data_IF_095912772262
#
_entry.id   IF_095912772262
#
_cell.length_a   1.000
_cell.length_b   1.000
_cell.length_c   1.000
_cell.angle_alpha   90.00
_cell.angle_beta   90.00
_cell.angle_gamma   90.00
#
_symmetry.space_group_name_H-M   'P 1'
#
loop_
_entity.id
_entity.type
_entity.pdbx_description
1 polymer ?
#
# COMPACT_ATOMS: atom_id res chain seq x y z
N UNK A 1 1.04 -2.70 -18.91
CA UNK A 1 0.48 -3.65 -17.62
C UNK A 1 1.54 -2.66 -16.50
N UNK A 2 1.31 -2.80 -14.98
CA UNK A 2 2.12 -2.05 -14.07
C UNK A 2 2.89 -3.63 -13.95
N UNK A 3 4.50 -3.40 -13.61
CA UNK A 3 4.46 -4.73 -13.25
C UNK A 3 3.99 -5.20 -11.71
N UNK A 4 4.39 -6.67 -12.13
CA UNK A 4 3.73 -6.77 -10.60
C UNK A 4 4.49 -6.92 -9.45
N UNK A 5 5.84 -7.47 -9.81
CA UNK A 5 7.13 -7.69 -8.52
C UNK A 5 8.04 -7.17 -9.17
N UNK A 6 8.68 -5.80 -8.09
CA UNK A 6 9.92 -5.42 -8.51
C UNK A 6 11.48 -5.92 -7.27
N UNK A 7 12.01 -6.39 -7.29
CA UNK A 7 13.65 -7.17 -6.48
C UNK A 7 14.34 -5.96 -6.04
N UNK A 8 14.51 -5.59 -5.16
CA UNK A 8 15.50 -5.07 -4.45
C UNK A 8 16.33 -5.56 -3.58
N UNK A 9 17.78 -5.31 -3.69
CA UNK A 9 18.84 -5.63 -2.34
C UNK A 9 18.82 -5.19 -1.37
N UNK A 10 19.27 -5.89 -0.64
CA UNK A 10 19.75 -5.42 0.87
C UNK A 10 20.18 -4.26 0.98
N UNK A 11 19.72 -3.10 1.95
CA UNK A 11 20.44 -1.96 2.16
C UNK A 11 21.60 -2.18 3.25
N UNK A 12 22.88 -2.17 2.03
CA UNK A 12 23.68 -1.94 3.22
C UNK A 12 24.80 -0.72 3.72
N UNK A 13 23.61 0.42 3.22
CA UNK A 13 24.27 1.80 3.60
C UNK A 13 23.71 2.49 4.44
N UNK A 14 22.03 2.31 4.27
CA UNK A 14 20.90 3.18 4.87
C UNK A 14 19.98 2.08 5.36
N UNK A 15 19.22 2.96 6.01
CA UNK A 15 17.68 2.27 6.99
C UNK A 15 16.96 1.86 5.55
N UNK A 16 15.96 1.11 5.73
CA UNK A 16 14.68 0.81 5.11
C UNK A 16 13.47 1.38 5.36
N UNK A 17 13.06 2.23 5.25
CA UNK A 17 11.40 2.94 6.05
C UNK A 17 10.26 2.20 5.30
N UNK A 18 9.02 1.93 5.84
CA UNK A 18 8.11 2.10 5.15
C UNK A 18 6.70 2.67 5.76
N UNK A 19 6.18 3.42 4.97
CA UNK A 19 5.32 4.11 5.09
C UNK A 19 3.70 3.91 4.76
N UNK A 20 2.62 4.46 5.34
CA UNK A 20 1.26 3.86 5.56
C UNK A 20 0.98 4.56 4.14
N UNK A 21 -0.63 4.56 4.64
CA UNK A 21 -1.30 5.03 3.19
C UNK A 21 -0.99 6.27 3.26
N UNK A 22 -0.74 7.34 2.23
CA UNK A 22 0.03 8.66 2.41
C UNK A 22 -1.46 9.50 2.12
N UNK A 23 -2.36 9.61 1.35
CA UNK A 23 -3.52 9.82 1.03
C UNK A 23 -3.71 11.36 1.59
N UNK A 24 -2.66 11.96 0.41
CA UNK A 24 -2.56 13.32 0.49
C UNK A 24 -1.98 14.15 0.99
N UNK A 25 -0.92 13.78 2.00
CA UNK A 25 -0.69 14.03 3.39
C UNK A 25 0.92 14.11 3.07
N UNK A 26 1.37 14.88 1.93
CA UNK A 26 3.04 14.53 2.08
C UNK A 26 3.81 15.76 3.20
N UNK A 27 2.83 16.65 3.66
CA UNK A 27 3.44 17.39 4.57
C UNK A 27 4.05 16.64 6.14
N UNK A 28 2.73 15.97 6.42
CA UNK A 28 2.95 14.81 7.53
C UNK A 28 4.24 13.81 7.37
N UNK A 29 4.25 13.20 6.15
CA UNK A 29 5.37 12.63 5.81
C UNK A 29 6.18 12.89 5.67
N UNK A 30 6.89 14.58 5.48
CA UNK A 30 8.11 15.38 5.63
C UNK A 30 8.53 15.43 7.33
N UNK A 31 7.58 15.57 8.03
CA UNK A 31 7.44 15.98 9.39
C UNK A 31 8.26 14.48 10.22
N UNK A 32 7.74 13.13 9.81
CA UNK A 32 8.22 11.92 9.99
C UNK A 32 9.44 11.99 9.61
N UNK A 33 9.72 11.88 8.20
CA UNK A 33 11.16 11.94 8.00
C UNK A 33 12.47 12.62 8.36
N UNK A 34 11.85 13.85 8.51
CA UNK A 34 12.74 14.71 9.76
C UNK A 34 13.02 14.92 11.29
N UNK A 35 11.94 13.57 11.61
CA UNK A 35 11.56 13.30 12.96
C UNK A 35 12.83 12.56 13.11
N UNK A 36 12.77 11.11 12.37
CA UNK A 36 13.70 9.93 12.59
C UNK A 36 14.96 10.48 11.73
N UNK A 37 15.45 11.92 11.28
CA UNK A 37 16.45 11.88 10.74
C UNK A 37 16.64 11.38 9.72
N UNK A 38 15.96 11.28 8.73
CA UNK A 38 16.07 10.46 7.21
C UNK A 38 17.40 10.81 6.21
N UNK A 39 17.77 10.36 6.07
CA UNK A 39 19.55 9.98 4.93
C UNK A 39 18.84 9.63 3.81
N UNK A 40 18.82 11.30 3.10
CA UNK A 40 18.00 11.22 1.41
C UNK A 40 19.47 10.61 0.88
N UNK A 41 20.58 10.31 1.09
CA UNK A 41 21.43 9.69 0.23
C UNK A 41 21.50 8.60 0.06
N UNK A 42 21.18 8.06 1.83
CA UNK A 42 21.59 6.60 2.15
C UNK A 42 20.25 6.00 2.59
N UNK A 43 19.20 6.63 3.42
CA UNK A 43 17.57 5.88 3.29
C UNK A 43 16.79 5.54 2.45
N UNK A 44 15.99 4.17 2.44
CA UNK A 44 15.16 4.14 1.64
C UNK A 44 13.70 4.04 1.99
N UNK A 45 12.81 4.23 1.31
CA UNK A 45 11.40 4.93 1.91
C UNK A 45 10.34 3.95 0.80
N UNK A 46 9.67 3.01 1.43
CA UNK A 46 8.78 2.23 0.81
C UNK A 46 7.48 2.23 1.53
N UNK A 47 6.49 2.69 0.25
CA UNK A 47 5.11 3.30 0.71
C UNK A 47 3.99 2.29 0.22
N UNK A 48 3.15 1.27 1.13
CA UNK A 48 2.02 0.65 0.54
C UNK A 48 1.30 0.97 -0.31
N UNK A 49 0.95 2.45 -0.68
CA UNK A 49 0.57 2.99 -1.95
C UNK A 49 -0.56 3.79 -1.10
N UNK A 50 -1.47 4.09 -2.09
CA UNK A 50 -3.08 4.85 -1.74
C UNK A 50 -1.83 6.63 -1.11
N UNK A 51 -1.20 6.68 -2.34
CA UNK A 51 -0.84 8.43 -2.00
C UNK A 51 -1.37 9.47 -2.07
N UNK A 52 -2.90 9.26 -2.85
CA UNK A 52 -3.61 10.36 -3.49
C UNK A 52 -5.44 9.85 -3.02
N UNK A 53 -5.89 11.38 -3.17
CA UNK A 53 -7.27 11.27 -2.25
C UNK A 53 -7.72 11.49 -1.07
N UNK A 54 -8.53 12.07 -0.25
CA UNK A 54 -9.15 12.13 0.89
C UNK A 54 -8.44 13.04 1.37
N UNK A 55 -7.09 13.50 1.52
CA UNK A 55 -6.28 14.99 2.08
C UNK A 55 -5.87 15.62 1.21
N UNK A 56 -5.44 16.41 1.19
CA UNK A 56 -5.33 17.72 0.84
C UNK A 56 -4.89 18.42 -0.01
N UNK A 57 -3.42 17.31 -0.44
CA UNK A 57 -2.45 17.53 -1.12
C UNK A 57 -2.04 16.03 -1.87
N UNK A 58 -3.13 15.79 -2.74
CA UNK A 58 -2.71 14.52 -3.44
C UNK A 58 -1.80 14.76 -4.95
N UNK A 59 -2.09 16.57 -5.45
CA UNK A 59 -1.14 16.51 -6.60
C UNK A 59 0.80 16.44 -5.63
N UNK A 60 0.78 16.67 -4.66
CA UNK A 60 2.00 17.26 -3.82
C UNK A 60 2.59 15.20 -3.49
N UNK A 61 1.69 14.80 -3.41
CA UNK A 61 1.85 13.55 -3.35
C UNK A 61 2.10 12.68 -4.18
N UNK A 62 1.78 12.88 -5.63
CA UNK A 62 1.93 12.71 -6.78
C UNK A 62 4.18 12.97 -7.34
N UNK A 63 3.61 14.35 -6.87
CA UNK A 63 5.33 14.67 -7.21
C UNK A 63 6.10 14.11 -6.99
N UNK A 64 6.30 12.77 -5.28
CA UNK A 64 7.12 12.40 -4.63
C UNK A 64 7.18 10.77 -6.00
N UNK A 65 6.58 10.84 -6.48
CA UNK A 65 7.11 9.70 -7.81
C UNK A 65 8.31 10.14 -8.54
N UNK A 66 8.67 10.83 -8.20
CA UNK A 66 10.03 11.45 -8.92
C UNK A 66 11.30 11.59 -8.05
N UNK A 67 10.98 11.35 -6.27
CA UNK A 67 12.10 11.01 -5.62
C UNK A 67 12.82 9.94 -5.92
N UNK A 68 13.91 9.62 -6.04
CA UNK A 68 14.96 8.75 -6.16
C UNK A 68 14.95 7.84 -4.75
N UNK A 69 14.49 8.63 -3.93
CA UNK A 69 14.37 7.73 -2.70
C UNK A 69 13.15 7.17 -2.17
N UNK A 70 11.85 7.32 -2.91
CA UNK A 70 10.40 6.65 -2.65
C UNK A 70 10.23 5.52 -3.70
N UNK A 71 9.95 4.42 -3.32
CA UNK A 71 9.79 3.16 -3.73
C UNK A 71 8.27 2.81 -3.66
N UNK A 72 7.33 3.19 -3.96
CA UNK A 72 6.07 2.82 -4.16
C UNK A 72 5.48 1.50 -4.14
N UNK A 73 4.13 1.10 -3.39
CA UNK A 73 3.81 0.33 -4.46
C UNK A 73 2.17 0.87 -4.91
N UNK A 74 1.52 0.09 -5.67
CA UNK A 74 0.17 0.74 -6.32
C UNK A 74 -0.61 0.18 -5.37
N UNK A 75 -1.37 1.55 -4.91
CA UNK A 75 -2.36 1.49 -4.31
C UNK A 75 -3.55 1.31 -4.70
N UNK A 76 -5.21 0.87 -4.05
CA UNK A 76 -6.17 0.85 -4.80
C UNK A 76 -6.47 2.37 -5.69
N UNK A 77 -6.39 3.10 -4.62
CA UNK A 77 -6.53 4.94 -5.42
C UNK A 77 -5.74 5.02 -6.02
N UNK A 78 -4.47 4.26 -6.38
CA UNK A 78 -3.62 4.80 -7.58
C UNK A 78 -4.25 4.23 -7.91
N UNK A 79 -4.67 3.43 -8.77
CA UNK A 79 -4.71 2.53 -9.23
C UNK A 79 -6.40 2.79 -10.21
N UNK A 80 -7.24 3.65 -9.30
CA UNK A 80 -8.12 4.35 -9.50
C UNK A 80 -7.75 5.31 -10.12
N UNK A 81 -7.05 6.64 -9.91
CA UNK A 81 -6.70 7.56 -10.60
C UNK A 81 -5.89 7.37 -12.20
N UNK A 82 -5.09 6.21 -11.94
CA UNK A 82 -4.44 5.59 -13.18
C UNK A 82 -5.61 5.35 -14.64
N UNK A 83 -6.56 4.47 -13.84
CA UNK A 83 -7.79 4.17 -14.98
C UNK A 83 -8.07 5.28 -15.62
N UNK A 84 -8.32 6.64 -14.29
CA UNK A 84 -8.84 7.85 -14.96
C UNK A 84 -8.51 8.80 -16.15
N UNK A 85 -6.59 8.59 -16.27
CA UNK A 85 -5.70 9.26 -16.66
C UNK A 85 -5.49 8.36 -17.97
N UNK A 86 -5.88 7.14 -18.07
CA UNK A 86 -5.88 5.91 -19.13
C UNK A 86 -6.93 6.14 -20.14
N UNK A 87 -8.27 6.95 -20.08
CA UNK A 87 -9.45 6.94 -20.43
C UNK A 87 -9.16 7.05 -21.93
N UNK A 88 -7.80 8.23 -22.42
CA UNK A 88 -8.21 8.91 -23.73
C UNK A 88 -7.62 7.60 -24.63
N UNK A 89 -7.19 6.66 -23.62
CA UNK A 89 -5.99 5.37 -24.21
C UNK A 89 -7.13 3.76 -24.67
N UNK A 90 -8.13 4.32 -23.94
CA UNK A 90 -9.39 2.48 -23.69
C UNK A 90 -9.11 2.16 -25.63
N UNK A 91 -8.73 3.23 -26.28
CA UNK A 91 -9.32 2.45 -27.87
C UNK A 91 -8.23 1.64 -28.38
N UNK A 92 -6.74 1.77 -27.62
CA UNK A 92 -5.41 0.91 -28.06
C UNK A 92 -5.21 -0.10 -26.95
N UNK A 93 -6.47 -0.61 -25.89
CA UNK A 93 -6.21 -1.57 -24.72
C UNK A 93 -6.92 -2.75 -25.62
N UNK A 94 -6.85 -3.48 -24.77
CA UNK A 94 -7.25 -5.04 -25.18
C UNK A 94 -8.99 -4.84 -24.42
N UNK A 95 -9.65 -5.75 -24.33
CA UNK A 95 -10.81 -5.77 -24.31
C UNK A 95 -11.12 -5.60 -22.52
N UNK A 96 -10.34 -6.58 -22.20
CA UNK A 96 -10.47 -6.94 -20.55
C UNK A 96 -10.01 -5.44 -20.04
N UNK A 97 -8.38 -5.41 -20.56
CA UNK A 97 -7.83 -4.15 -19.95
C UNK A 97 -8.96 -2.97 -19.96
N UNK A 98 -9.30 -2.85 -21.10
CA UNK A 98 -10.32 -1.47 -21.52
C UNK A 98 -11.62 -1.39 -20.04
N UNK A 99 -12.57 -2.86 -20.21
CA UNK A 99 -13.33 -2.99 -19.32
C UNK A 99 -13.18 -2.97 -17.51
N UNK A 100 -11.67 -3.43 -17.20
CA UNK A 100 -11.13 -2.70 -15.83
C UNK A 100 -11.05 -1.88 -15.99
N UNK A 101 -10.12 -0.87 -16.78
CA UNK A 101 -9.75 0.35 -17.12
C UNK A 101 -11.62 1.36 -16.71
N UNK A 102 -12.22 1.05 -17.25
CA UNK A 102 -13.74 1.72 -17.00
C UNK A 102 -14.16 1.36 -15.67
N UNK A 103 -14.32 0.39 -14.96
CA UNK A 103 -14.84 -0.15 -13.89
C UNK A 103 -14.09 1.11 -12.78
N UNK A 104 -12.60 0.67 -12.41
CA UNK A 104 -11.99 1.50 -11.88
C UNK A 104 -11.79 3.19 -12.17
N UNK A 105 -12.18 3.88 -13.03
CA UNK A 105 -12.30 4.84 -13.42
C UNK A 105 -14.12 5.25 -12.92
N UNK A 106 -14.77 4.51 -12.97
CA UNK A 106 -16.55 4.48 -12.05
C UNK A 106 -16.02 4.55 -10.77
N UNK A 107 -15.00 3.47 -10.47
CA UNK A 107 -15.01 3.71 -8.31
C UNK A 107 -14.46 5.30 -8.28
N UNK A 108 -13.52 5.87 -8.67
CA UNK A 108 -12.26 6.55 -8.80
C UNK A 108 -13.72 7.93 -8.71
N UNK A 109 -14.36 7.76 -9.76
CA UNK A 109 -15.71 9.17 -8.83
C UNK A 109 -16.80 8.81 -7.78
N UNK A 110 -17.44 7.58 -7.52
CA UNK A 110 -17.42 7.49 -6.39
C UNK A 110 -16.46 7.57 -4.90
N UNK A 111 -15.56 7.52 -4.79
CA UNK A 111 -14.85 7.65 -3.77
C UNK A 111 -14.25 9.20 -3.93
N UNK A 112 -14.76 10.18 -4.53
CA UNK A 112 -14.54 11.63 -4.24
C UNK A 112 -13.26 12.12 -4.98
N UNK A 113 -12.37 10.96 -5.44
CA UNK A 113 -11.19 11.41 -6.25
C UNK A 113 -11.23 12.27 -7.28
N UNK A 114 -13.13 12.86 -7.81
CA UNK A 114 -12.83 13.74 -9.10
C UNK A 114 -12.63 15.11 -8.42
N UNK A 115 -12.80 15.36 -7.30
CA UNK A 115 -12.48 16.92 -6.70
C UNK A 115 -11.55 17.58 -6.85
N UNK A 116 -10.12 16.97 -6.16
CA UNK A 116 -8.96 17.53 -6.47
C UNK A 116 -8.73 17.38 -7.90
N UNK A 117 -8.88 15.94 -8.91
CA UNK A 117 -8.50 16.22 -9.76
C UNK A 117 -8.81 17.51 -10.97
N UNK A 118 -9.77 17.54 -10.93
CA UNK A 118 -10.99 18.79 -11.45
C UNK A 118 -9.92 19.65 -11.77
N UNK A 119 -8.97 19.95 -10.99
CA UNK A 119 -8.48 21.33 -10.74
C UNK A 119 -6.96 21.29 -11.72
N UNK A 120 -6.74 20.34 -12.06
CA UNK A 120 -5.63 19.70 -12.71
C UNK A 120 -5.48 18.85 -14.26
N UNK A 121 -6.97 18.67 -14.54
CA UNK A 121 -7.22 18.16 -15.78
C UNK A 121 -7.19 18.83 -17.25
N UNK A 122 -6.78 19.99 -16.97
CA UNK A 122 -6.40 20.84 -17.82
C UNK A 122 -5.25 20.93 -18.48
N UNK A 123 -3.84 20.75 -17.37
CA UNK A 123 -2.83 20.33 -17.29
C UNK A 123 -2.32 19.06 -17.88
N UNK A 124 -2.39 18.80 -19.18
CA UNK A 124 -2.01 17.71 -20.02
C UNK A 124 -0.82 17.30 -20.00
N UNK A 125 0.04 18.04 -19.88
CA UNK A 125 1.65 17.62 -19.54
C UNK A 125 1.63 17.22 -18.22
N UNK A 126 0.95 17.29 -17.14
CA UNK A 126 1.27 17.08 -16.04
C UNK A 126 0.55 15.72 -15.78
N UNK A 127 -1.00 15.33 -16.14
CA UNK A 127 -1.42 14.18 -15.99
C UNK A 127 -0.62 13.41 -17.04
N UNK A 128 -0.20 13.77 -17.49
CA UNK A 128 0.84 12.18 -18.88
C UNK A 128 1.49 12.19 -17.73
N UNK A 129 2.70 12.91 -17.22
CA UNK A 129 3.95 12.63 -16.28
C UNK A 129 3.11 11.42 -15.55
N UNK A 130 2.16 11.88 -14.36
CA UNK A 130 1.26 11.31 -13.41
C UNK A 130 1.18 10.00 -13.86
N UNK A 131 -0.13 10.35 -14.97
CA UNK A 131 -0.28 8.67 -15.70
C UNK A 131 1.33 7.84 -15.63
N UNK A 132 2.10 7.87 -17.03
CA UNK A 132 3.50 7.51 -17.19
C UNK A 132 4.19 7.23 -15.77
N UNK A 133 4.18 7.61 -14.66
CA UNK A 133 5.13 7.70 -13.43
C UNK A 133 3.98 6.20 -12.80
N UNK A 134 3.06 6.20 -12.63
CA UNK A 134 2.12 5.34 -11.70
C UNK A 134 2.03 4.28 -12.47
N UNK A 135 1.71 3.96 -14.07
CA UNK A 135 1.79 2.90 -14.78
C UNK A 135 3.11 2.17 -14.73
N UNK A 136 4.43 2.34 -14.16
CA UNK A 136 5.59 2.05 -13.63
C UNK A 136 5.25 1.72 -12.13
N UNK A 137 4.63 1.75 -10.88
CA UNK A 137 4.66 1.14 -10.04
C UNK A 137 4.08 -0.09 -10.08
N UNK A 138 4.77 -1.22 -9.44
CA UNK A 138 4.42 -2.55 -8.93
C UNK A 138 3.59 -2.80 -7.98
N UNK A 139 3.00 -3.78 -8.40
CA UNK A 139 1.83 -4.34 -6.92
C UNK A 139 2.71 -4.69 -5.69
N UNK A 140 4.05 -5.36 -6.00
CA UNK A 140 4.64 -6.10 -5.05
C UNK A 140 6.29 -5.34 -4.85
N UNK A 141 7.11 -5.05 -4.11
CA UNK A 141 8.80 -4.82 -3.72
C UNK A 141 8.99 -6.15 -2.81
N UNK A 142 10.05 -6.28 -3.15
CA UNK A 142 10.48 -7.61 -2.29
C UNK A 142 11.95 -6.78 -1.73
N UNK A 143 12.48 -6.70 -1.09
CA UNK A 143 14.10 -6.58 -0.34
C UNK A 143 14.50 -8.20 -0.01
N UNK A 144 15.16 -8.69 -0.88
CA UNK A 144 16.11 -10.00 -0.62
C UNK A 144 17.13 -9.21 0.02
N UNK A 145 17.15 -10.07 1.61
CA UNK A 145 17.68 -10.21 2.13
C UNK A 145 18.88 -11.08 3.15
N UNK A 146 19.05 -11.99 2.16
CA UNK A 146 18.46 -13.16 2.64
C UNK A 146 20.21 -13.54 3.95
N UNK A 147 21.08 -12.80 3.70
CA UNK A 147 22.55 -13.12 4.22
C UNK A 147 23.03 -11.93 4.60
N UNK A 148 22.47 -10.28 4.99
CA UNK A 148 23.29 -9.17 4.73
C UNK A 148 22.59 -8.28 6.11
N UNK A 149 21.22 -8.57 6.39
CA UNK A 149 20.82 -7.59 6.70
C UNK A 149 20.31 -8.42 8.55
N UNK A 150 20.00 -7.94 9.88
CA UNK A 150 19.74 -7.96 11.03
C UNK A 150 18.07 -8.45 10.97
N UNK A 151 17.43 -7.48 10.16
CA UNK A 151 16.02 -7.46 10.39
C UNK A 151 15.24 -8.79 8.66
N UNK A 152 16.46 -9.25 7.86
CA UNK A 152 16.06 -10.04 7.14
C UNK A 152 15.14 -10.05 5.82
N UNK A 153 14.99 -10.92 4.82
CA UNK A 153 13.83 -10.67 3.73
C UNK A 153 12.32 -9.84 4.09
N UNK A 154 12.44 -8.59 3.58
CA UNK A 154 10.69 -8.01 3.90
C UNK A 154 9.91 -7.98 2.36
N UNK A 155 8.95 -7.98 2.54
CA UNK A 155 7.85 -7.48 1.13
C UNK A 155 7.27 -5.81 1.77
N UNK A 156 6.50 -5.57 0.34
CA UNK A 156 5.52 -4.29 0.49
C UNK A 156 4.86 -4.39 -0.30
N UNK A 157 3.48 -4.38 0.08
CA UNK A 157 2.33 -4.35 -0.76
C UNK A 157 1.11 -3.75 -0.45
N UNK A 158 0.26 -3.31 -1.10
CA UNK A 158 -0.72 -2.85 -0.38
C UNK A 158 -1.64 -3.18 0.44
N UNK A 159 -2.46 -4.23 -0.25
CA UNK A 159 -3.97 -5.29 0.65
C UNK A 159 -2.86 -6.07 1.64
N UNK A 160 -3.57 -7.44 0.87
CA UNK A 160 -2.96 -8.63 1.81
C UNK A 160 -2.87 -9.67 0.58
N UNK A 161 -2.23 -11.19 0.95
CA UNK A 161 -1.69 -12.28 0.62
C UNK A 161 -2.48 -13.15 0.96
N UNK A 162 -3.93 -13.01 1.90
CA UNK A 162 -4.48 -14.46 2.36
C UNK A 162 -5.98 -14.05 2.06
N UNK A 163 -6.51 -14.96 1.61
CA UNK A 163 -8.32 -15.29 1.32
C UNK A 163 -8.50 -16.22 1.97
N UNK A 164 -10.10 -16.05 2.06
CA UNK A 164 -11.00 -16.83 2.15
C UNK A 164 -11.37 -18.12 1.60
N UNK A 165 -11.37 -18.96 2.63
CA UNK A 165 -12.02 -20.51 2.05
C UNK A 165 -12.66 -21.32 2.95
N UNK A 166 -13.61 -21.53 2.99
CA UNK A 166 -14.42 -22.69 3.78
C UNK A 166 -14.92 -21.75 4.97
N UNK A 167 -14.91 -20.72 5.40
CA UNK A 167 -14.80 -20.66 6.73
C UNK A 167 -13.63 -20.41 7.32
N UNK A 168 -12.21 -20.46 6.36
CA UNK A 168 -10.89 -20.11 7.38
C UNK A 168 -10.53 -19.46 6.41
N UNK A 169 -9.67 -18.60 6.99
CA UNK A 169 -8.64 -17.44 6.24
C UNK A 169 -6.96 -18.15 5.93
N UNK A 170 -6.77 -17.97 4.63
CA UNK A 170 -5.07 -18.74 4.15
C UNK A 170 -4.77 -17.21 4.02
N UNK A 171 -3.17 -17.29 4.40
CA UNK A 171 -2.01 -17.08 3.62
C UNK A 171 -2.12 -17.65 2.37
N UNK A 172 -1.67 -17.84 0.79
CA UNK A 172 -2.25 -17.87 -0.42
C UNK A 172 -0.84 -18.40 -0.74
N UNK A 173 -0.03 -17.24 -0.62
CA UNK A 173 1.42 -17.00 -0.96
C UNK A 173 3.02 -17.00 0.07
N UNK A 174 3.69 -17.74 -0.24
CA UNK A 174 4.94 -17.80 0.41
C UNK A 174 5.99 -17.07 -0.35
N UNK A 175 6.97 -17.03 -0.25
CA UNK A 175 8.00 -15.92 -0.20
C UNK A 175 8.55 -16.39 -2.18
N UNK A 176 8.47 -17.78 -2.40
CA UNK A 176 9.37 -18.24 -3.99
C UNK A 176 8.54 -17.96 -4.56
N UNK A 177 6.84 -17.81 -4.48
CA UNK A 177 5.58 -18.35 -5.06
C UNK A 177 6.01 -16.81 -5.22
N UNK A 178 5.24 -15.82 -4.88
CA UNK A 178 5.56 -14.30 -4.63
C UNK A 178 6.80 -13.88 -5.50
N UNK A 179 7.74 -14.24 -5.64
CA UNK A 179 8.95 -13.51 -6.19
C UNK A 179 8.69 -14.26 -7.85
N UNK A 180 8.12 -14.96 -8.30
CA UNK A 180 7.65 -15.24 -10.11
C UNK A 180 6.76 -14.46 -10.13
N UNK A 181 7.17 -13.27 -10.76
CA UNK A 181 6.14 -12.40 -11.49
C UNK A 181 5.34 -13.09 -12.65
N UNK A 182 5.69 -14.15 -13.10
CA UNK A 182 5.09 -14.81 -14.04
C UNK A 182 4.02 -16.18 -13.55
N UNK A 183 4.30 -15.99 -12.30
CA UNK A 183 3.50 -17.44 -11.38
C UNK A 183 1.50 -17.49 -11.96
N UNK A 184 1.15 -18.99 -12.25
CA UNK A 184 -0.26 -19.24 -12.36
C UNK A 184 -1.20 -18.62 -11.98
N UNK A 185 -0.48 -18.77 -10.21
CA UNK A 185 -1.81 -18.00 -9.45
C UNK A 185 -1.96 -16.31 -9.68
N UNK A 186 -0.96 -15.75 -10.13
CA UNK A 186 -1.69 -14.29 -10.71
C UNK A 186 -2.58 -14.29 -11.75
N UNK A 187 -2.91 -15.65 -12.27
CA UNK A 187 -4.29 -15.18 -13.18
C UNK A 187 -5.23 -15.87 -12.74
N UNK A 188 -5.53 -17.03 -11.17
CA UNK A 188 -6.56 -17.17 -10.76
C UNK A 188 -7.96 -16.28 -10.42
N UNK A 189 -9.03 -16.78 -10.57
CA UNK A 189 -10.07 -16.04 -9.98
C UNK A 189 -10.40 -15.85 -8.43
N UNK A 190 -10.24 -14.80 -8.32
CA UNK A 190 -10.79 -14.69 -6.77
C UNK A 190 -11.59 -13.61 -6.52
N UNK A 191 -12.37 -13.95 -5.12
CA UNK A 191 -13.73 -13.56 -4.88
C UNK A 191 -13.38 -12.04 -4.45
N UNK A 192 -13.41 -10.73 -5.16
CA UNK A 192 -12.80 -9.47 -4.08
C UNK A 192 -14.06 -8.95 -3.20
N UNK A 193 -13.53 -9.34 -1.49
CA UNK A 193 -14.67 -9.22 -0.89
C UNK A 193 -15.03 -7.49 -0.79
N UNK A 194 -16.50 -7.40 -1.07
CA UNK A 194 -16.72 -5.58 -1.41
C UNK A 194 -17.45 -5.94 -2.17
N UNK A 195 -16.84 -6.52 -3.30
CA UNK A 195 -17.53 -5.98 -4.71
C UNK A 195 -18.33 -7.60 -5.33
N UNK A 196 -19.27 -7.30 -6.06
CA UNK A 196 -20.31 -8.25 -7.15
C UNK A 196 -19.31 -8.99 -8.06
N UNK A 197 -18.03 -8.29 -7.92
CA UNK A 197 -16.86 -9.18 -9.27
C UNK A 197 -15.83 -10.22 -8.72
N UNK A 198 -15.83 -10.85 -9.84
CA UNK A 198 -14.95 -12.01 -9.86
C UNK A 198 -13.48 -11.15 -10.23
N UNK A 199 -12.52 -11.24 -9.23
CA UNK A 199 -11.22 -10.41 -9.82
C UNK A 199 -10.36 -11.69 -9.97
N UNK A 200 -9.16 -11.23 -10.24
CA UNK A 200 -7.97 -12.05 -10.05
C UNK A 200 -6.89 -11.57 -8.39
N UNK A 201 -5.49 -11.73 -8.36
CA UNK A 201 -5.04 -11.61 -7.54
C UNK A 201 -4.20 -10.38 -7.19
N UNK A 202 -4.09 -9.48 -8.78
CA UNK A 202 -3.47 -8.34 -8.94
C UNK A 202 -4.88 -7.79 -8.03
N UNK A 203 -6.31 -7.73 -8.14
CA UNK A 203 -7.03 -6.84 -7.78
C UNK A 203 -7.30 -7.06 -6.27
N UNK A 204 -6.94 -8.51 -5.86
CA UNK A 204 -6.83 -8.78 -4.04
C UNK A 204 -5.88 -8.34 -3.66
N UNK A 205 -4.84 -8.09 -4.41
CA UNK A 205 -3.17 -7.35 -3.73
C UNK A 205 -4.03 -5.94 -3.71
N UNK A 206 -4.81 -5.02 -4.48
CA UNK A 206 -5.33 -3.81 -3.98
C UNK A 206 -7.01 -3.69 -3.12
N UNK A 207 -7.32 -4.85 -2.97
CA UNK A 207 -8.62 -4.68 -2.45
C UNK A 207 -9.13 -5.52 -1.30
N UNK A 208 -8.11 -6.87 -1.15
CA UNK A 208 -8.30 -7.52 -0.15
C UNK A 208 -8.42 -7.08 1.31
N UNK A 209 -9.53 -7.80 2.31
CA UNK A 209 -9.72 -7.52 3.87
C UNK A 209 -9.98 -9.04 4.42
N UNK A 210 -9.44 -9.79 3.89
CA UNK A 210 -9.96 -10.97 4.34
C UNK A 210 -9.24 -11.51 6.06
N UNK A 211 -7.79 -10.87 6.32
CA UNK A 211 -7.34 -10.83 7.47
C UNK A 211 -8.07 -10.18 9.06
N UNK A 212 -8.65 -9.02 8.28
CA UNK A 212 -8.91 -8.02 8.92
C UNK A 212 -11.07 -9.04 9.16
N UNK A 213 -11.39 -8.89 8.52
CA UNK A 213 -12.43 -9.87 8.57
C UNK A 213 -12.44 -10.91 9.02
N UNK A 214 -11.48 -12.46 9.47
CA UNK A 214 -10.88 -13.21 10.05
C UNK A 214 -10.99 -12.52 11.24
N UNK A 215 -9.99 -11.48 11.71
CA UNK A 215 -9.89 -11.12 13.19
C UNK A 215 -11.17 -10.59 14.00
N UNK A 216 -12.08 -10.06 12.92
CA UNK A 216 -13.54 -9.19 13.39
C UNK A 216 -14.32 -11.04 14.25
N UNK A 217 -14.26 -11.54 13.38
CA UNK A 217 -15.19 -13.08 13.19
C UNK A 217 -14.63 -14.36 14.05
N UNK A 218 -13.57 -13.57 14.34
CA UNK A 218 -12.65 -15.22 15.03
C UNK A 218 -12.65 -16.55 14.38
N UNK A 219 -12.29 -16.27 12.84
CA UNK A 219 -12.09 -17.13 12.19
C UNK A 219 -11.00 -17.65 12.31
N UNK A 220 -10.26 -19.10 12.16
CA UNK A 220 -9.30 -19.65 11.49
C UNK A 220 -8.69 -18.77 11.13
N UNK A 221 -7.13 -18.49 11.34
CA UNK A 221 -6.40 -18.08 9.84
C UNK A 221 -4.90 -19.19 9.82
N UNK A 222 -4.75 -19.65 8.81
CA UNK A 222 -3.91 -20.24 8.46
C UNK A 222 -2.46 -19.67 8.20
N UNK A 223 -1.61 -19.71 8.28
CA UNK A 223 -0.69 -18.77 8.01
C UNK A 223 0.53 -19.55 6.67
N UNK A 224 1.48 -18.91 6.22
CA UNK A 224 2.29 -19.61 5.12
C UNK A 224 3.46 -19.24 5.38
N UNK A 225 4.87 -19.91 4.78
CA UNK A 225 5.96 -19.57 4.92
C UNK A 225 6.52 -18.12 4.45
N UNK A 226 6.02 -17.12 4.55
CA UNK A 226 6.26 -15.31 4.07
C UNK A 226 7.17 -14.80 5.01
N UNK A 227 7.86 -14.35 4.59
CA UNK A 227 8.97 -13.08 5.40
C UNK A 227 7.52 -12.35 5.51
N UNK A 228 8.00 -10.94 6.76
CA UNK A 228 7.40 -10.32 7.00
C UNK A 228 7.10 -8.78 5.88
N UNK A 229 5.66 -8.83 5.92
CA UNK A 229 4.96 -8.47 4.76
C UNK A 229 4.10 -6.88 5.08
N UNK A 230 4.62 -5.56 5.02
CA UNK A 230 4.37 -4.79 5.49
C UNK A 230 3.07 -4.01 4.41
N UNK A 231 1.86 -4.00 4.93
CA UNK A 231 0.46 -3.80 4.08
C UNK A 231 0.04 -2.32 4.57
N UNK A 232 -1.23 -1.92 3.65
CA UNK A 232 -2.17 -0.88 4.03
C UNK A 232 -3.22 -1.01 4.18
N UNK A 233 -3.96 -0.39 3.03
CA UNK A 233 -5.60 -0.58 2.58
C UNK A 233 -6.61 -0.85 3.48
N UNK A 234 -6.29 -1.85 5.14
CA UNK A 234 -7.17 -1.19 6.13
C UNK A 234 -6.72 -0.60 7.18
N UNK A 235 -7.75 0.30 7.58
CA UNK A 235 -7.51 1.02 9.12
C UNK A 235 -7.49 0.39 9.65
N UNK A 236 -5.74 0.24 10.62
CA UNK A 236 -5.94 -0.17 11.79
C UNK A 236 -5.31 0.74 12.91
N UNK A 237 -5.84 1.60 13.50
CA UNK A 237 -5.08 2.33 14.32
C UNK A 237 -4.54 1.82 15.31
N UNK A 238 -3.29 1.91 16.17
CA UNK A 238 -2.29 1.44 16.67
C UNK A 238 -3.34 1.14 18.14
N UNK A 239 -3.12 0.09 19.36
CA UNK A 239 -3.33 -0.05 20.34
C UNK A 239 -2.30 -0.31 21.46
N UNK A 240 -2.85 0.85 22.40
CA UNK A 240 -1.45 0.77 23.23
C UNK A 240 -0.32 0.85 22.65
N UNK A 241 -0.06 1.93 21.77
CA UNK A 241 1.54 2.35 20.81
C UNK A 241 1.74 0.85 19.78
N UNK A 242 0.57 -0.43 20.00
CA UNK A 242 1.04 -1.28 18.64
C UNK A 242 0.45 -1.21 17.69
N UNK A 243 1.25 -1.90 16.31
CA UNK A 243 0.55 -2.08 15.26
C UNK A 243 0.12 -3.43 15.46
N UNK A 244 -0.88 -3.82 14.25
CA UNK A 244 -1.56 -4.91 14.23
C UNK A 244 -0.48 -5.57 13.44
N UNK A 245 -0.47 -6.92 13.61
CA UNK A 245 0.59 -7.99 12.77
C UNK A 245 -0.22 -9.10 13.38
N UNK A 246 -0.27 -9.82 12.21
CA UNK A 246 -1.59 -11.24 11.82
C UNK A 246 -0.49 -11.73 10.78
N UNK A 247 -0.08 -13.36 10.84
CA UNK A 247 -0.37 -14.32 9.79
C UNK A 247 1.06 -13.43 8.68
N UNK A 248 2.44 -12.89 9.31
CA UNK A 248 3.33 -12.47 8.73
C UNK A 248 2.80 -10.73 8.35
N UNK A 249 1.82 -10.64 8.26
CA UNK A 249 1.28 -9.15 7.75
C UNK A 249 1.49 -7.96 8.79
N UNK A 250 1.91 -6.87 8.31
CA UNK A 250 2.24 -5.95 9.30
C UNK A 250 1.55 -4.85 9.10
N UNK A 251 0.25 -4.34 9.24
CA UNK A 251 -0.99 -2.74 9.22
C UNK A 251 -0.04 -1.35 9.56
N UNK A 252 0.28 -0.89 8.23
CA UNK A 252 0.31 0.41 8.38
C UNK A 252 -0.37 1.50 7.60
N UNK A 253 -1.89 1.31 7.16
CA UNK A 253 -2.88 1.81 7.49
C UNK A 253 -2.91 2.64 8.86
N UNK A 254 -2.72 3.85 9.05
CA UNK A 254 -3.46 3.83 10.52
C UNK A 254 -4.51 4.73 10.46
N UNK A 255 -4.62 5.74 9.21
CA UNK A 255 -5.87 6.15 9.01
C UNK A 255 -5.43 7.61 8.76
N UNK A 256 -4.31 7.89 8.19
CA UNK A 256 -4.08 9.01 7.12
C UNK A 256 -5.37 10.00 6.70
N UNK A 257 -6.21 8.67 6.02
CA UNK A 257 -7.10 9.55 5.11
C UNK A 257 -7.93 10.52 6.30
N UNK A 258 -8.14 10.40 7.47
CA UNK A 258 -9.13 10.94 8.18
C UNK A 258 -8.10 12.15 9.23
N UNK A 259 -7.32 12.81 8.57
CA UNK A 259 -6.44 13.39 9.40
C UNK A 259 -6.72 14.93 9.42
N UNK A 260 -7.57 15.00 7.97
CA UNK A 260 -8.00 16.76 8.53
C UNK A 260 -9.28 16.49 9.22
N UNK A 261 -9.99 14.91 10.24
CA UNK A 261 -11.25 14.88 10.89
C UNK A 261 -10.48 14.68 11.92
N UNK A 262 -9.39 14.83 12.77
CA UNK A 262 -8.79 14.94 13.60
C UNK A 262 -9.27 14.85 15.02
N UNK A 263 -10.37 15.53 14.91
CA UNK A 263 -11.56 15.42 16.03
C UNK A 263 -12.16 14.29 16.63
N UNK A 264 -12.94 13.94 15.26
CA UNK A 264 -12.94 12.55 15.56
C UNK A 264 -12.51 11.07 15.42
N UNK A 265 -11.36 11.40 14.95
CA UNK A 265 -10.50 9.98 14.71
C UNK A 265 -8.97 10.74 15.47
N UNK A 266 -9.00 10.83 16.77
CA UNK A 266 -7.79 11.56 17.58
C UNK A 266 -6.60 9.96 17.38
N UNK A 267 -6.95 9.02 17.40
CA UNK A 267 -5.98 7.96 17.44
C UNK A 267 -5.64 7.09 15.81
N UNK A 268 -5.60 7.74 14.95
CA UNK A 268 -5.44 8.06 13.66
C UNK A 268 -4.53 8.69 13.25
N UNK A 269 -3.59 8.43 12.36
CA UNK A 269 -2.52 9.40 11.94
C UNK A 269 -1.51 8.29 10.28
N UNK A 270 -0.36 9.24 10.00
CA UNK A 270 0.06 8.58 9.08
C UNK A 270 1.43 8.07 9.82
N UNK A 271 1.56 6.69 9.54
CA UNK A 271 2.87 5.77 10.50
C UNK A 271 4.41 5.58 9.47
N UNK A 272 5.17 5.97 9.81
CA UNK A 272 6.10 5.24 9.34
C UNK A 272 7.05 4.61 9.87
N UNK A 273 8.07 3.85 9.38
CA UNK A 273 8.33 2.24 10.70
C UNK A 273 9.48 2.00 9.61
N UNK A 274 10.70 2.01 10.83
CA UNK A 274 11.75 1.29 10.58
C UNK A 274 11.88 -0.05 10.61
N UNK A 275 12.46 -0.72 9.67
CA UNK A 275 12.25 -2.36 9.13
C UNK A 275 13.35 -2.44 10.17
N UNK A 276 14.87 -2.07 10.52
CA UNK A 276 15.75 -2.41 10.71
C UNK A 276 15.83 -2.48 12.67
N UNK A 277 15.34 -1.11 12.39
CA UNK A 277 15.30 -1.18 13.95
C UNK A 277 13.98 -1.32 14.65
N UNK A 278 13.12 -2.08 13.61
CA UNK A 278 11.76 -2.80 14.50
C UNK A 278 10.72 -1.58 15.08
N UNK A 279 11.14 -0.33 14.61
CA UNK A 279 10.34 0.66 15.91
C UNK A 279 10.09 1.70 14.38
N UNK A 280 8.97 2.13 14.83
CA UNK A 280 7.96 3.18 14.01
C UNK A 280 7.14 4.28 14.93
N UNK A 281 6.77 5.39 14.24
CA UNK A 281 6.33 6.72 14.59
C UNK A 281 5.08 6.69 13.72
N UNK A 282 3.87 7.43 14.54
CA UNK A 282 2.91 8.12 13.67
C UNK A 282 2.50 9.39 13.90
N UNK A 283 2.44 10.17 13.21
CA UNK A 283 1.93 11.69 13.05
C UNK A 283 0.76 12.05 12.68
N UNK A 284 0.23 12.58 13.46
CA UNK A 284 -1.25 13.27 13.79
C UNK A 284 -0.95 14.90 12.52
N UNK A 285 -2.27 15.35 12.37
CA UNK A 285 -1.43 16.87 12.23
C UNK A 285 -0.86 17.92 13.19
N UNK A 286 -0.65 17.73 14.90
CA UNK A 286 -0.73 18.22 15.65
C UNK A 286 0.25 17.25 16.71
N UNK A 287 0.31 16.04 16.99
CA UNK A 287 1.24 15.59 17.61
C UNK A 287 1.97 14.43 17.08
N UNK A 288 3.11 13.24 17.16
CA UNK A 288 3.50 12.30 17.43
C UNK A 288 4.06 11.37 18.28
N UNK A 289 3.71 10.10 18.00
CA UNK A 289 3.93 9.08 19.13
C UNK A 289 4.84 8.01 18.27
N UNK A 290 5.69 7.38 19.45
CA UNK A 290 6.48 6.05 18.97
C UNK A 290 5.28 4.85 18.73
N UNK A 291 4.99 3.79 17.82
CA UNK A 291 4.75 2.86 17.45
C UNK A 291 5.36 1.45 17.61
N UNK A 292 4.99 0.40 17.84
CA UNK A 292 5.60 -0.57 18.31
C UNK A 292 4.91 -2.20 17.39
N UNK A 293 6.01 -2.92 17.24
CA UNK A 293 5.13 -3.98 16.54
C UNK A 293 4.52 -4.62 17.68
N UNK A 294 2.78 -5.18 17.49
CA UNK A 294 1.99 -5.84 18.36
C UNK A 294 2.55 -7.21 18.41
N UNK A 295 2.18 -8.30 19.89
CA UNK A 295 2.63 -9.08 19.06
C UNK A 295 1.74 -10.39 18.70
N UNK A 296 1.90 -10.93 17.86
CA UNK A 296 0.69 -11.61 16.40
C UNK A 296 -0.08 -12.26 17.80
N UNK A 297 -1.71 -11.90 17.76
CA UNK A 297 -2.24 -12.61 18.21
C UNK A 297 -2.20 -14.37 18.46
N UNK A 298 -2.40 -14.71 19.55
CA UNK A 298 -1.98 -16.38 19.85
C UNK A 298 -2.97 -16.88 18.84
N UNK A 299 -2.87 -17.61 17.83
CA UNK A 299 -3.81 -18.52 17.10
C UNK A 299 -4.26 -19.43 17.49
#
# INVERSE_FOLDING_TARGET
MNPRVIMHPANLQGRDFIVGDLHGHPDVLYRLMDHVGFDYDTDRLFSVGDLVDRGPNSAGALELLDAPWLYPVLGNHDAMLLAILNLGHVREMRREEAQRTAAYAELFTRNGGWDWLRLYRRDEERCERWRSALAQVPLVRIVDAENAAPAGRFQVLHAELAAERENTVAVCWNDADLAEDTHPRWQEAHPVIGYDATGNWEDHLLWGRSLRYALSHENPIVPAALSRTYVGHTITPPREGRLLQVAGHVFLDTGAAHLDQAERYRDQGLTLFCHQEQQGWMATTTYMESVTLGNAPAL
#
